data_IF_846701613580
#
_entry.id   IF_846701613580
#
_cell.length_a   1.000
_cell.length_b   1.000
_cell.length_c   1.000
_cell.angle_alpha   90.00
_cell.angle_beta   90.00
_cell.angle_gamma   90.00
#
_symmetry.space_group_name_H-M   'P 1'
#
loop_
_entity.id
_entity.type
_entity.pdbx_description
1 polymer ?
#
# COMPACT_ATOMS: atom_id res chain seq x y z
N UNK A 1 -39.43 13.06 -3.44
CA UNK A 1 -38.97 12.20 -4.38
C UNK A 1 -37.25 12.28 -3.85
N UNK A 2 -36.83 11.06 -3.30
CA UNK A 2 -35.46 10.85 -2.82
C UNK A 2 -34.42 11.13 -4.50
N UNK A 3 -33.58 12.35 -4.17
CA UNK A 3 -32.84 11.95 -5.05
C UNK A 3 -32.02 10.69 -5.16
N UNK A 4 -32.00 10.46 -6.67
CA UNK A 4 -30.82 9.09 -6.86
C UNK A 4 -29.51 9.79 -6.73
N UNK A 5 -28.78 8.45 -6.24
CA UNK A 5 -27.58 9.30 -5.65
C UNK A 5 -26.46 8.13 -7.06
N UNK A 6 -26.01 9.27 -7.47
CA UNK A 6 -24.60 8.66 -8.33
C UNK A 6 -23.47 7.40 -7.69
N UNK A 7 -23.36 6.76 -8.51
CA UNK A 7 -22.46 5.66 -7.92
C UNK A 7 -20.96 6.20 -7.27
N UNK A 8 -20.42 6.68 -7.67
CA UNK A 8 -19.70 7.65 -6.82
C UNK A 8 -20.11 7.92 -5.47
N UNK A 9 -20.99 8.76 -5.15
CA UNK A 9 -21.44 9.11 -4.13
C UNK A 9 -22.19 7.75 -3.13
N UNK A 10 -22.89 6.52 -3.91
CA UNK A 10 -22.85 5.53 -3.57
C UNK A 10 -21.81 4.86 -2.46
N UNK A 11 -20.38 5.06 -3.62
CA UNK A 11 -19.07 5.02 -3.15
C UNK A 11 -18.88 4.90 -1.67
N UNK A 12 -18.98 6.60 -1.83
CA UNK A 12 -18.61 7.76 -0.71
C UNK A 12 -19.33 7.38 0.67
N UNK A 13 -20.96 7.18 0.41
CA UNK A 13 -21.74 6.72 1.23
C UNK A 13 -21.08 5.63 2.09
N UNK A 14 -20.81 4.82 1.18
CA UNK A 14 -20.67 2.78 1.54
C UNK A 14 -19.64 3.50 2.84
N UNK A 15 -18.31 4.11 2.09
CA UNK A 15 -17.01 4.02 3.19
C UNK A 15 -17.74 4.44 4.37
N UNK A 16 -18.21 5.58 4.50
CA UNK A 16 -18.83 6.62 6.17
C UNK A 16 -20.01 6.17 6.90
N UNK A 17 -20.68 5.15 6.27
CA UNK A 17 -21.60 4.95 6.53
C UNK A 17 -21.52 3.06 6.64
N UNK A 18 -21.89 2.42 5.79
CA UNK A 18 -21.79 0.64 5.96
C UNK A 18 -20.41 0.41 6.13
N UNK A 19 -19.45 0.82 5.85
CA UNK A 19 -18.14 -0.16 5.78
C UNK A 19 -17.40 1.11 6.71
N UNK A 20 -18.05 1.87 7.83
CA UNK A 20 -17.13 2.94 8.64
C UNK A 20 -16.14 2.07 9.48
N UNK A 21 -16.50 1.00 10.24
CA UNK A 21 -16.03 0.70 11.34
C UNK A 21 -14.54 0.19 10.62
N UNK A 22 -15.00 -0.64 9.32
CA UNK A 22 -13.80 -1.83 8.79
C UNK A 22 -12.88 -0.54 8.13
N UNK A 23 -13.37 0.32 7.04
CA UNK A 23 -12.69 1.24 5.95
C UNK A 23 -12.25 2.32 6.56
N UNK A 24 -13.37 3.33 7.00
CA UNK A 24 -12.80 4.90 7.41
C UNK A 24 -12.12 4.94 8.92
N UNK A 25 -12.60 4.18 10.05
CA UNK A 25 -12.07 4.52 11.40
C UNK A 25 -10.96 3.86 11.03
N UNK A 26 -10.46 2.54 10.30
CA UNK A 26 -8.66 2.16 10.14
C UNK A 26 -8.09 3.03 9.48
N UNK A 27 -8.64 3.90 8.49
CA UNK A 27 -8.07 5.25 7.92
C UNK A 27 -7.49 5.85 9.11
N UNK A 28 -8.83 6.72 9.25
CA UNK A 28 -8.56 7.99 10.27
C UNK A 28 -7.89 7.55 11.77
N UNK A 29 -7.78 6.08 12.09
CA UNK A 29 -6.64 5.82 13.42
C UNK A 29 -5.29 5.20 12.45
N UNK A 30 -4.95 5.23 11.66
CA UNK A 30 -3.38 5.47 10.63
C UNK A 30 -3.11 6.79 10.52
N UNK A 31 -4.13 7.54 9.63
CA UNK A 31 -3.59 8.57 9.54
C UNK A 31 -3.24 9.82 11.06
N UNK A 32 -3.70 9.65 12.24
CA UNK A 32 -3.59 10.42 13.16
C UNK A 32 -2.56 9.60 14.18
N UNK A 33 -2.38 8.12 13.82
CA UNK A 33 -1.63 6.95 15.20
C UNK A 33 0.06 7.55 14.65
N UNK A 34 0.06 7.71 13.25
CA UNK A 34 1.37 7.66 12.96
C UNK A 34 1.80 9.24 11.79
N UNK A 35 0.85 10.03 11.89
CA UNK A 35 0.95 11.36 11.55
C UNK A 35 1.41 11.38 10.50
N UNK A 36 0.20 10.66 9.85
CA UNK A 36 0.87 10.74 8.05
C UNK A 36 0.06 11.66 7.20
N UNK A 37 -0.70 13.12 7.62
CA UNK A 37 -0.78 13.96 7.22
C UNK A 37 -0.98 15.24 8.26
N UNK A 38 -0.38 16.24 7.36
CA UNK A 38 0.27 17.58 8.17
C UNK A 38 -0.08 18.61 7.61
N UNK A 39 -0.83 19.97 8.68
CA UNK A 39 -0.69 21.36 8.15
C UNK A 39 0.18 21.58 6.58
N UNK A 40 -0.11 22.11 5.78
CA UNK A 40 0.42 22.63 4.56
C UNK A 40 1.04 21.03 3.80
N UNK A 41 0.70 20.07 4.34
CA UNK A 41 1.25 18.81 2.86
C UNK A 41 0.29 19.07 1.54
N UNK A 42 0.98 18.80 0.67
CA UNK A 42 1.12 18.74 -0.27
C UNK A 42 0.95 16.64 -1.16
N UNK A 43 0.20 15.99 -1.14
CA UNK A 43 -0.06 14.84 -1.74
C UNK A 43 -0.68 13.83 -2.39
N UNK A 44 0.63 13.21 -3.16
CA UNK A 44 0.17 12.57 -4.15
C UNK A 44 -0.08 11.03 -4.14
N UNK A 45 -1.28 11.01 -4.47
CA UNK A 45 -2.29 9.82 -4.11
C UNK A 45 -1.80 8.74 -5.56
N UNK A 46 -1.03 7.88 -5.38
CA UNK A 46 -0.37 6.99 -6.15
C UNK A 46 -1.62 5.83 -6.67
N UNK A 47 -2.42 6.17 -7.73
CA UNK A 47 -3.12 5.12 -8.49
C UNK A 47 -2.27 4.14 -9.39
N UNK A 48 -2.42 2.91 -8.83
CA UNK A 48 -2.44 2.28 -10.34
C UNK A 48 -3.28 1.46 -10.55
N UNK A 49 -4.56 1.72 -10.83
CA UNK A 49 -5.61 0.74 -11.24
C UNK A 49 -6.36 -0.21 -10.34
N UNK A 50 -5.70 -0.64 -9.83
CA UNK A 50 -5.67 -1.48 -8.53
C UNK A 50 -7.21 -1.46 -7.38
N UNK A 51 -7.94 -2.23 -7.04
CA UNK A 51 -8.53 -2.27 -6.12
C UNK A 51 -8.56 -0.80 -4.97
N UNK A 52 -7.15 -1.40 -4.14
CA UNK A 52 -6.80 -0.28 -2.99
C UNK A 52 -6.05 0.93 -3.14
N UNK A 53 -5.84 0.89 -4.22
CA UNK A 53 -5.01 2.49 -4.55
C UNK A 53 -6.54 3.45 -5.32
N UNK A 54 -7.47 2.68 -5.89
CA UNK A 54 -8.96 3.76 -5.93
C UNK A 54 -9.66 3.81 -4.62
N UNK A 55 -9.43 2.71 -3.51
CA UNK A 55 -10.20 2.85 -2.57
C UNK A 55 -9.56 4.31 -1.69
N UNK A 56 -7.88 4.31 -1.58
CA UNK A 56 -7.36 5.21 -0.95
C UNK A 56 -7.63 6.55 -2.04
N UNK A 57 -7.43 6.61 -3.15
CA UNK A 57 -8.00 8.06 -3.86
C UNK A 57 -9.55 8.47 -2.44
N UNK A 58 -10.16 7.10 -2.88
CA UNK A 58 -12.04 7.54 -2.53
C UNK A 58 -11.90 7.84 -0.73
N UNK A 59 -10.74 7.46 0.14
CA UNK A 59 -10.90 7.68 1.32
C UNK A 59 -9.97 8.97 1.18
N UNK A 60 -8.90 9.57 0.51
CA UNK A 60 -8.37 11.05 0.33
C UNK A 60 -9.87 11.71 0.06
N UNK A 61 -10.28 11.87 -0.72
CA UNK A 61 -11.49 12.68 -1.00
C UNK A 61 -12.32 12.72 -0.06
N UNK A 62 -12.83 11.73 0.75
CA UNK A 62 -13.44 11.84 2.33
C UNK A 62 -12.40 12.83 3.55
N UNK A 63 -10.96 12.05 3.64
CA UNK A 63 -10.44 12.75 4.33
C UNK A 63 -10.80 14.40 4.00
N UNK A 64 -10.02 14.69 2.98
CA UNK A 64 -9.93 16.35 2.71
C UNK A 64 -11.21 17.42 2.83
N UNK A 65 -12.44 16.60 2.42
CA UNK A 65 -13.57 17.42 2.85
C UNK A 65 -14.16 17.44 4.26
N UNK A 66 -13.49 16.47 4.76
CA UNK A 66 -14.22 16.50 6.51
C UNK A 66 -12.74 16.57 7.24
N UNK A 67 -11.65 16.90 6.92
CA UNK A 67 -10.73 17.36 7.54
C UNK A 67 -10.25 18.66 7.89
N UNK A 68 -10.42 18.94 9.15
CA UNK A 68 -9.75 20.64 9.70
C UNK A 68 -8.07 21.03 9.57
N UNK A 69 -7.20 20.36 8.89
CA UNK A 69 -5.92 20.12 8.84
C UNK A 69 -6.08 20.23 7.46
N UNK A 70 -5.63 22.20 7.40
CA UNK A 70 -5.64 22.39 5.31
C UNK A 70 -4.39 21.11 4.62
N UNK A 71 -4.27 20.52 3.98
CA UNK A 71 -3.75 19.77 3.11
C UNK A 71 -4.14 19.78 1.52
N UNK A 72 -2.92 19.50 0.41
CA UNK A 72 -3.46 19.58 -0.69
C UNK A 72 -3.81 18.40 -1.20
N UNK A 73 -4.39 17.59 -2.15
CA UNK A 73 -4.12 16.17 -3.03
C UNK A 73 -4.19 16.37 -4.28
N UNK A 74 -3.16 16.03 -4.77
CA UNK A 74 -3.14 15.11 -6.28
C UNK A 74 -3.34 13.60 -6.63
N UNK A 75 -4.38 13.57 -7.80
CA UNK A 75 -4.56 11.93 -7.85
C UNK A 75 -3.18 11.49 -9.14
N UNK A 76 -2.20 10.90 -8.81
CA UNK A 76 -1.24 10.66 -9.77
C UNK A 76 -1.40 9.50 -10.16
N UNK A 77 -1.88 9.23 -11.37
CA UNK A 77 -1.67 8.31 -12.30
C UNK A 77 -0.27 7.76 -13.27
N UNK A 78 0.46 6.80 -12.95
CA UNK A 78 1.79 6.85 -13.91
C UNK A 78 1.33 5.66 -15.10
N UNK A 79 1.23 6.06 -15.77
CA UNK A 79 1.14 5.00 -17.35
C UNK A 79 2.62 4.75 -17.54
N UNK A 80 3.08 3.43 -17.30
CA UNK A 80 4.36 2.81 -17.46
C UNK A 80 4.41 2.15 -19.27
N UNK A 81 3.35 2.53 -19.62
CA UNK A 81 3.34 1.54 -21.04
C UNK A 81 2.01 0.71 -21.14
N UNK A 82 1.24 0.68 -20.58
CA UNK A 82 -0.11 -0.13 -20.60
C UNK A 82 -0.41 -0.24 -22.05
N UNK A 83 -1.45 -1.47 -22.17
CA UNK A 83 -2.62 -1.29 -23.36
C UNK A 83 -3.34 -0.45 -23.55
N UNK A 84 -4.16 -0.24 -24.65
CA UNK A 84 -5.34 0.15 -24.64
C UNK A 84 -6.07 0.25 -23.30
N UNK A 85 -6.86 -1.46 -23.24
CA UNK A 85 -7.50 -1.97 -22.50
C UNK A 85 -7.64 -1.13 -21.15
N UNK A 86 -6.20 -1.71 -20.46
CA UNK A 86 -5.82 -0.94 -19.03
C UNK A 86 -6.05 0.24 -18.79
N UNK A 87 -5.26 0.92 -19.95
CA UNK A 87 -5.32 2.71 -19.60
C UNK A 87 -6.75 2.54 -19.57
N UNK A 88 -7.85 2.58 -20.83
CA UNK A 88 -9.15 2.61 -20.39
C UNK A 88 -10.16 2.63 -19.21
N UNK A 89 -9.62 1.36 -18.90
CA UNK A 89 -10.27 1.15 -17.70
C UNK A 89 -9.54 1.49 -16.43
N UNK A 90 -8.85 2.18 -16.31
CA UNK A 90 -8.35 3.47 -15.38
C UNK A 90 -9.05 4.42 -15.48
N UNK A 91 -8.99 5.17 -16.58
CA UNK A 91 -9.99 6.28 -17.01
C UNK A 91 -11.73 6.32 -16.41
N UNK A 92 -12.16 5.29 -17.20
CA UNK A 92 -13.12 4.70 -16.80
C UNK A 92 -13.81 4.52 -15.51
N UNK A 93 -12.86 3.88 -14.36
CA UNK A 93 -13.24 3.72 -13.15
C UNK A 93 -12.79 5.12 -12.42
N UNK A 94 -12.11 6.12 -12.98
CA UNK A 94 -11.97 7.12 -12.14
C UNK A 94 -12.87 8.13 -12.73
N UNK A 95 -13.34 8.26 -13.66
CA UNK A 95 -14.87 8.53 -14.17
C UNK A 95 -15.58 8.49 -13.17
N UNK A 96 -15.83 7.13 -13.05
CA UNK A 96 -17.23 6.31 -12.21
C UNK A 96 -17.20 6.66 -11.35
N UNK A 97 -15.63 6.71 -10.25
CA UNK A 97 -14.96 7.19 -8.78
C UNK A 97 -15.21 9.15 -8.72
N UNK A 98 -15.49 9.55 -9.71
CA UNK A 98 -15.40 10.94 -10.03
C UNK A 98 -13.97 11.28 -9.05
N UNK A 99 -12.81 10.76 -9.50
CA UNK A 99 -11.24 10.73 -9.34
C UNK A 99 -10.71 11.94 -10.26
N UNK A 100 -10.31 13.01 -9.81
CA UNK A 100 -9.69 13.88 -11.22
C UNK A 100 -8.48 13.40 -11.18
N UNK A 101 -7.90 12.48 -12.15
CA UNK A 101 -6.73 11.60 -12.41
C UNK A 101 -5.52 12.87 -13.31
N UNK A 102 -4.62 13.14 -12.67
CA UNK A 102 -3.10 13.47 -13.26
C UNK A 102 -2.49 11.66 -13.64
N UNK A 103 -2.52 12.13 -15.07
CA UNK A 103 -1.70 11.16 -15.82
C UNK A 103 -0.32 11.51 -16.49
N UNK A 104 0.43 10.39 -16.01
CA UNK A 104 1.87 10.61 -17.22
C UNK A 104 2.14 9.70 -17.09
N UNK A 105 2.96 9.73 -18.63
CA UNK A 105 3.50 8.32 -19.50
C UNK A 105 4.86 8.19 -18.84
N UNK A 106 5.86 7.02 -19.33
CA UNK A 106 7.03 6.61 -18.76
C UNK A 106 6.98 5.20 -19.91
N UNK A 107 8.35 5.59 -19.90
CA UNK A 107 8.90 3.91 -20.79
C UNK A 107 9.22 2.83 -20.40
N UNK A 108 8.59 2.83 -18.79
CA UNK A 108 9.56 2.04 -18.17
C UNK A 108 8.85 0.32 -18.37
N UNK A 109 7.94 -0.07 -18.61
CA UNK A 109 7.73 -1.64 -19.45
C UNK A 109 8.68 -1.86 -20.66
N UNK A 110 9.24 -0.86 -21.54
CA UNK A 110 10.19 -1.29 -22.39
C UNK A 110 11.51 -1.26 -22.51
N UNK A 111 12.03 -0.71 -21.45
CA UNK A 111 13.49 -1.06 -20.36
C UNK A 111 13.08 -2.37 -19.61
N UNK A 112 12.09 -2.38 -18.58
CA UNK A 112 12.24 -3.40 -18.11
C UNK A 112 12.03 -4.72 -19.24
N UNK A 113 11.43 -4.93 -19.83
CA UNK A 113 11.04 -5.95 -21.15
C UNK A 113 12.48 -6.39 -21.60
N UNK A 114 13.39 -5.57 -21.89
CA UNK A 114 14.88 -5.52 -22.27
C UNK A 114 15.96 -5.61 -21.57
N UNK A 115 15.39 -5.99 -20.38
CA UNK A 115 16.25 -6.21 -18.89
C UNK A 115 16.94 -7.53 -19.00
N UNK A 116 17.71 -8.63 -19.15
CA UNK A 116 18.59 -9.44 -19.19
C UNK A 116 18.33 -10.01 -17.58
N UNK A 117 18.36 -9.58 -16.36
CA UNK A 117 18.76 -9.82 -14.96
C UNK A 117 17.08 -9.35 -14.43
N UNK A 118 16.41 -9.99 -13.75
CA UNK A 118 15.04 -9.66 -12.87
C UNK A 118 13.97 -8.29 -13.11
N UNK A 119 13.82 -8.10 -14.12
CA UNK A 119 13.07 -7.29 -15.01
C UNK A 119 11.59 -6.59 -13.99
N UNK A 120 10.94 -7.39 -13.43
CA UNK A 120 10.46 -7.33 -12.11
C UNK A 120 10.81 -6.42 -10.94
N UNK A 121 11.90 -6.70 -10.50
CA UNK A 121 12.73 -5.81 -9.45
C UNK A 121 12.80 -4.20 -9.90
N UNK A 122 13.43 -4.33 -11.76
CA UNK A 122 14.02 -3.37 -12.39
C UNK A 122 12.62 -2.47 -12.59
N UNK A 123 11.68 -2.77 -13.02
CA UNK A 123 10.35 -2.23 -13.27
C UNK A 123 9.80 -1.42 -12.09
N UNK A 124 9.80 -2.13 -10.64
CA UNK A 124 9.49 -1.93 -9.05
C UNK A 124 10.05 -0.53 -8.98
N UNK A 125 11.31 -0.77 -8.92
CA UNK A 125 12.74 0.13 -8.77
C UNK A 125 12.37 1.58 -9.43
N UNK A 126 11.91 1.67 -11.11
CA UNK A 126 11.86 2.44 -12.42
C UNK A 126 10.82 3.20 -11.67
N UNK A 127 9.62 2.44 -11.19
CA UNK A 127 8.24 2.96 -10.87
C UNK A 127 8.81 3.80 -9.43
N UNK A 128 8.68 3.52 -8.73
CA UNK A 128 9.31 4.29 -7.50
C UNK A 128 9.56 5.76 -7.97
N UNK A 129 11.17 5.54 -7.97
CA UNK A 129 11.92 6.72 -8.92
C UNK A 129 11.02 7.99 -9.76
N UNK A 130 10.31 7.37 -10.20
CA UNK A 130 9.27 8.12 -11.42
C UNK A 130 8.05 9.06 -10.94
N UNK A 131 7.57 7.71 -9.84
CA UNK A 131 6.36 8.87 -9.04
C UNK A 131 6.80 9.79 -7.92
N UNK A 132 8.17 9.54 -7.75
CA UNK A 132 8.84 10.54 -6.69
C UNK A 132 9.16 11.80 -7.17
N UNK A 133 9.90 11.46 -8.68
CA UNK A 133 10.14 12.55 -9.68
C UNK A 133 9.44 13.43 -9.73
N UNK A 134 7.88 13.05 -10.50
CA UNK A 134 6.48 13.57 -10.39
C UNK A 134 5.85 14.15 -9.41
N UNK A 135 5.65 13.54 -8.73
CA UNK A 135 5.02 14.26 -7.38
C UNK A 135 5.92 15.22 -6.98
N UNK A 136 7.20 15.38 -6.93
CA UNK A 136 8.12 16.87 -6.60
C UNK A 136 8.11 17.57 -7.54
N UNK A 137 8.22 17.24 -9.16
CA UNK A 137 7.53 18.08 -9.93
C UNK A 137 6.39 19.36 -9.98
N UNK A 138 5.11 18.59 -9.23
CA UNK A 138 3.72 18.98 -9.45
C UNK A 138 3.82 19.75 -7.64
N UNK A 139 5.00 19.71 -6.95
CA UNK A 139 5.46 20.86 -5.66
C UNK A 139 4.73 19.77 -4.60
N UNK A 140 4.76 18.11 -4.73
CA UNK A 140 3.98 17.49 -3.34
C UNK A 140 5.41 17.51 -2.58
N UNK A 141 5.22 17.43 -1.41
CA UNK A 141 6.24 16.74 -0.64
C UNK A 141 5.56 15.36 -0.06
N UNK A 142 4.64 14.89 -0.25
CA UNK A 142 4.17 13.18 0.28
C UNK A 142 3.61 12.34 -1.35
N UNK A 143 4.41 11.30 -1.23
CA UNK A 143 3.67 10.23 -1.68
C UNK A 143 2.78 9.24 -0.96
N UNK A 144 1.05 8.91 -1.38
CA UNK A 144 0.57 8.08 -0.88
C UNK A 144 0.28 6.85 -1.39
N UNK A 145 0.81 5.66 -0.54
CA UNK A 145 0.36 4.36 -1.30
C UNK A 145 -0.59 3.53 -0.95
N UNK A 146 -1.19 2.90 -2.18
CA UNK A 146 -2.74 1.94 -0.75
C UNK A 146 -2.24 0.23 -0.53
N UNK A 147 -0.78 0.29 0.15
CA UNK A 147 -0.48 -0.59 0.94
C UNK A 147 -1.58 -0.69 2.08
N UNK A 148 -2.03 -1.99 2.20
CA UNK A 148 -2.49 -2.35 3.18
C UNK A 148 -2.15 -2.95 4.89
N UNK A 149 -2.86 -3.53 5.49
CA UNK A 149 -3.01 -4.08 6.86
C UNK A 149 -1.66 -5.83 6.03
N UNK A 150 -2.76 -6.87 5.28
CA UNK A 150 -2.09 -7.64 4.75
C UNK A 150 -0.45 -7.83 3.86
N UNK A 151 -0.34 -6.44 3.26
CA UNK A 151 0.78 -6.33 2.80
C UNK A 151 2.01 -6.24 3.96
N UNK A 152 1.72 -5.47 4.96
CA UNK A 152 2.37 -5.65 5.77
C UNK A 152 3.03 -6.89 6.43
N UNK A 153 2.14 -7.86 7.14
CA UNK A 153 1.98 -9.06 7.47
C UNK A 153 2.83 -9.95 6.42
N UNK A 154 2.22 -9.36 5.29
CA UNK A 154 2.73 -10.99 4.13
C UNK A 154 4.26 -10.32 3.91
N UNK A 155 4.53 -9.07 4.00
CA UNK A 155 6.44 -8.40 4.08
C UNK A 155 7.10 -8.80 5.25
N UNK A 156 6.76 -8.75 6.27
CA UNK A 156 7.53 -8.92 7.75
C UNK A 156 7.72 -10.73 7.12
N UNK A 157 6.52 -11.41 6.96
CA UNK A 157 6.55 -13.23 6.88
C UNK A 157 7.37 -13.47 5.69
N UNK A 158 7.52 -12.64 4.69
CA UNK A 158 8.39 -13.18 3.83
C UNK A 158 10.24 -12.80 4.26
N UNK A 159 9.96 -11.72 5.05
CA UNK A 159 11.42 -11.09 5.62
C UNK A 159 12.23 -12.20 6.10
N UNK A 160 11.34 -12.62 7.05
CA UNK A 160 11.61 -14.03 8.17
C UNK A 160 11.88 -15.38 7.25
N UNK A 161 11.11 -15.57 6.32
CA UNK A 161 11.58 -16.83 5.72
C UNK A 161 12.00 -17.17 4.85
N UNK A 162 12.28 -15.67 3.75
CA UNK A 162 13.06 -15.62 2.59
C UNK A 162 14.27 -15.19 2.63
N UNK A 163 14.47 -14.01 3.99
CA UNK A 163 15.40 -13.04 4.14
C UNK A 163 16.36 -13.07 5.09
N UNK A 164 16.17 -14.03 5.98
CA UNK A 164 16.88 -14.25 7.37
C UNK A 164 16.52 -12.90 8.14
N UNK A 165 15.57 -12.04 7.93
CA UNK A 165 15.29 -10.84 8.54
C UNK A 165 13.76 -10.74 9.48
N UNK A 166 14.29 -9.90 10.28
CA UNK A 166 12.91 -9.72 11.15
C UNK A 166 12.80 -8.30 11.00
N UNK A 167 12.00 -7.97 9.52
CA UNK A 167 11.98 -6.96 8.96
C UNK A 167 10.48 -6.75 8.69
N UNK A 168 9.76 -5.38 8.81
CA UNK A 168 8.80 -4.78 8.31
C UNK A 168 8.40 -3.72 7.29
N UNK A 169 7.48 -3.33 7.34
CA UNK A 169 6.70 -2.34 6.51
C UNK A 169 6.29 -1.00 7.13
N UNK A 170 7.28 -0.03 7.68
CA UNK A 170 7.13 1.18 8.47
C UNK A 170 5.40 1.91 7.39
N UNK A 171 4.57 2.35 8.52
CA UNK A 171 3.60 3.19 7.50
C UNK A 171 4.14 4.79 6.99
N UNK A 172 5.48 5.00 7.48
CA UNK A 172 6.11 6.57 6.93
C UNK A 172 6.86 6.44 7.09
N UNK A 173 7.54 7.04 5.87
CA UNK A 173 9.35 6.87 5.54
C UNK A 173 9.96 8.37 4.81
N UNK A 174 10.74 8.54 5.20
CA UNK A 174 11.63 9.89 4.45
C UNK A 174 12.33 8.70 3.27
N UNK A 175 12.47 9.88 1.81
CA UNK A 175 12.45 9.16 0.50
C UNK A 175 14.48 9.77 0.51
N UNK A 176 14.84 8.42 0.65
CA UNK A 176 16.56 8.58 0.04
C UNK A 176 17.26 9.32 -0.73
N UNK A 177 15.99 8.89 -1.41
CA UNK A 177 16.55 9.67 -3.30
C UNK A 177 16.06 10.74 -3.31
N UNK A 178 15.13 11.48 -2.42
CA UNK A 178 14.54 12.41 -3.23
C UNK A 178 13.86 13.32 -1.52
N UNK A 179 14.98 14.18 -1.27
CA UNK A 179 14.95 14.96 -0.31
C UNK A 179 13.98 15.95 -0.08
N UNK A 180 13.69 16.08 1.18
CA UNK A 180 12.21 16.33 1.49
C UNK A 180 10.75 15.91 1.25
N UNK A 181 11.32 14.38 0.52
CA UNK A 181 9.76 13.97 0.28
C UNK A 181 9.28 12.44 1.33
N UNK A 182 8.53 12.19 1.26
CA UNK A 182 8.34 11.23 2.13
C UNK A 182 7.02 10.27 1.78
N UNK A 183 7.10 9.03 2.52
CA UNK A 183 5.70 7.93 1.38
C UNK A 183 5.34 7.55 2.81
N UNK A 184 3.68 7.73 2.44
CA UNK A 184 2.82 7.08 3.84
C UNK A 184 1.80 6.30 2.68
N UNK A 185 1.04 5.54 4.12
CA UNK A 185 0.57 3.82 3.86
C UNK A 185 -0.47 4.41 4.45
N UNK A 186 -2.10 5.50 4.44
CA UNK A 186 -2.78 5.50 4.65
C UNK A 186 -3.88 4.01 5.36
N UNK A 187 -3.64 3.17 4.53
CA UNK A 187 -4.37 2.23 4.56
C UNK A 187 -3.99 0.61 5.28
N UNK A 188 -2.67 1.42 5.99
CA UNK A 188 -1.99 0.37 7.14
C UNK A 188 -2.51 -0.54 8.19
N UNK A 189 -3.64 -0.28 8.32
CA UNK A 189 -4.84 -0.63 9.23
C UNK A 189 -5.64 -1.02 8.41
N UNK A 190 -6.11 -1.17 7.50
CA UNK A 190 -7.10 -1.59 6.40
C UNK A 190 -6.93 -3.30 6.49
N UNK A 191 -7.84 -4.10 6.26
CA UNK A 191 -7.68 -5.17 6.21
C UNK A 191 -7.90 -5.84 4.50
N UNK A 192 -7.44 -6.29 3.56
CA UNK A 192 -7.71 -6.99 2.34
C UNK A 192 -9.09 -7.68 1.76
N UNK A 193 -9.86 -8.25 3.38
CA UNK A 193 -11.18 -8.80 3.17
C UNK A 193 -12.14 -7.82 3.22
N UNK A 194 -11.77 -6.78 4.05
CA UNK A 194 -12.83 -5.60 3.75
C UNK A 194 -13.23 -4.72 2.22
N UNK A 195 -12.19 -4.49 2.11
CA UNK A 195 -11.59 -3.64 0.42
C UNK A 195 -12.39 -4.48 -0.34
N UNK A 196 -12.27 -5.70 -0.47
CA UNK A 196 -12.72 -6.50 -1.30
C UNK A 196 -14.54 -6.73 -1.09
N UNK A 197 -14.69 -6.66 -0.08
CA UNK A 197 -16.19 -7.05 0.31
C UNK A 197 -17.03 -5.31 -0.06
N UNK A 198 -15.98 -4.21 0.07
CA UNK A 198 -16.75 -2.55 -0.41
C UNK A 198 -16.52 -2.73 -2.23
N UNK A 199 -15.69 -3.22 -2.63
CA UNK A 199 -15.50 -3.86 -3.99
C UNK A 199 -16.25 -4.29 -4.43
N UNK A 200 -17.10 -5.49 -3.92
CA UNK A 200 -18.26 -6.01 -4.60
C UNK A 200 -19.28 -5.69 -4.05
N UNK A 201 -19.71 -4.83 -2.48
CA UNK A 201 -21.22 -4.10 -2.29
C UNK A 201 -21.27 -3.42 -3.13
N UNK A 202 -19.89 -2.68 -3.67
CA UNK A 202 -20.41 -1.50 -5.03
C UNK A 202 -20.07 -1.63 -6.78
N UNK A 203 -20.32 -3.24 -6.76
CA UNK A 203 -20.27 -3.92 -8.18
C UNK A 203 -19.14 -2.82 -9.43
N UNK A 204 -17.53 -2.83 -8.17
CA UNK A 204 -16.83 -1.84 -9.00
C UNK A 204 -15.68 -3.04 -9.19
N UNK A 205 -15.41 -2.89 -10.93
CA UNK A 205 -14.25 -4.27 -11.65
C UNK A 205 -13.53 -3.04 -11.83
N UNK A 206 -12.08 -3.83 -10.91
CA UNK A 206 -10.53 -2.90 -11.18
C UNK A 206 -9.60 -3.58 -12.08
N UNK A 207 -8.83 -2.84 -12.89
CA UNK A 207 -7.43 -4.19 -13.03
C UNK A 207 -6.68 -5.17 -12.21
N UNK A 208 -6.70 -6.42 -12.44
CA UNK A 208 -5.93 -7.67 -11.36
C UNK A 208 -4.74 -6.99 -11.69
N UNK A 209 -3.98 -7.04 -12.83
CA UNK A 209 -2.01 -6.58 -13.29
C UNK A 209 -2.48 -6.15 -14.47
N UNK A 210 -1.88 -5.05 -14.33
CA UNK A 210 -1.66 -4.46 -15.12
C UNK A 210 -0.31 -4.33 -16.33
N UNK A 211 0.74 -5.11 -15.81
CA UNK A 211 2.04 -5.75 -16.41
C UNK A 211 1.48 -6.54 -17.80
N UNK A 212 2.57 -6.01 -18.74
CA UNK A 212 2.75 -6.90 -20.03
C UNK A 212 3.05 -8.21 -19.81
N UNK A 213 4.11 -8.46 -19.18
CA UNK A 213 4.43 -9.59 -18.61
C UNK A 213 3.39 -10.97 -18.34
N UNK A 214 2.39 -10.41 -17.75
CA UNK A 214 1.04 -11.30 -17.65
C UNK A 214 0.13 -11.94 -18.68
N UNK A 215 0.22 -11.36 -19.39
CA UNK A 215 -0.27 -11.78 -20.61
C UNK A 215 -0.33 -13.28 -21.28
N UNK A 216 1.44 -13.56 -20.58
CA UNK A 216 2.21 -14.54 -20.68
C UNK A 216 2.78 -15.36 -19.21
N UNK A 217 2.38 -14.72 -18.50
CA UNK A 217 2.52 -14.88 -16.56
C UNK A 217 2.03 -16.22 -16.47
N UNK A 218 2.44 -17.39 -16.71
CA UNK A 218 2.35 -18.62 -16.45
C UNK A 218 2.65 -18.54 -14.41
N UNK A 219 2.97 -17.92 -13.83
CA UNK A 219 2.85 -17.25 -12.54
C UNK A 219 1.29 -16.93 -12.07
N UNK A 220 0.78 -15.87 -12.85
CA UNK A 220 -0.36 -15.45 -12.52
C UNK A 220 -1.64 -16.46 -12.67
N UNK A 221 -1.68 -17.00 -13.77
CA UNK A 221 -2.93 -18.20 -14.05
C UNK A 221 -2.59 -19.66 -14.15
N UNK A 222 -1.46 -20.43 -13.86
CA UNK A 222 -1.16 -21.28 -12.87
C UNK A 222 -0.54 -21.46 -11.38
N UNK A 223 -0.86 -22.06 -10.83
CA UNK A 223 -1.02 -22.54 -9.54
C UNK A 223 0.57 -23.13 -9.07
N UNK A 224 1.44 -23.21 -10.31
CA UNK A 224 2.69 -24.12 -10.09
C UNK A 224 3.73 -22.94 -10.20
N UNK A 225 4.61 -22.33 -9.48
CA UNK A 225 5.76 -21.57 -9.13
C UNK A 225 5.43 -19.86 -8.86
N UNK A 226 4.25 -20.36 -8.38
CA UNK A 226 3.61 -18.91 -7.37
C UNK A 226 4.70 -17.89 -6.77
N UNK A 227 5.15 -16.90 -7.08
CA UNK A 227 5.87 -15.89 -6.25
C UNK A 227 5.71 -16.23 -4.47
N UNK A 228 6.91 -15.99 -3.92
CA UNK A 228 7.41 -15.99 -2.41
C UNK A 228 6.25 -15.47 -1.72
N UNK A 229 5.53 -14.22 -2.53
CA UNK A 229 4.47 -13.81 -1.51
C UNK A 229 3.07 -14.53 -1.95
N UNK A 230 2.90 -14.94 -2.52
CA UNK A 230 1.99 -15.61 -3.14
C UNK A 230 1.50 -17.15 -2.08
N UNK A 231 3.13 -17.62 -2.17
CA UNK A 231 3.06 -18.77 -0.76
C UNK A 231 2.82 -18.20 0.83
N UNK A 232 2.83 -17.15 1.18
CA UNK A 232 2.95 -16.58 1.88
C UNK A 232 1.50 -16.06 2.11
N UNK A 233 1.12 -16.17 1.67
CA UNK A 233 -0.66 -15.86 1.36
C UNK A 233 -1.55 -16.66 1.65
N UNK A 234 -1.35 -17.85 0.81
CA UNK A 234 -1.74 -18.95 1.53
C UNK A 234 -1.61 -19.53 2.59
N UNK A 235 -0.32 -19.58 3.43
CA UNK A 235 -0.05 -20.26 4.29
C UNK A 235 -0.87 -19.32 5.31
N UNK A 236 -0.99 -17.94 5.50
CA UNK A 236 -1.47 -17.44 6.25
C UNK A 236 -2.98 -17.44 6.08
N UNK A 237 -3.68 -17.82 5.19
CA UNK A 237 -4.91 -18.31 4.94
C UNK A 237 -5.15 -19.81 5.88
N UNK A 238 -4.13 -20.93 5.59
CA UNK A 238 -4.48 -21.81 6.17
C UNK A 238 -4.22 -21.93 7.58
N UNK A 239 -3.72 -20.82 8.05
CA UNK A 239 -3.31 -20.42 9.90
C UNK A 239 -4.81 -19.47 10.17
N UNK A 240 -4.88 -18.86 9.58
CA UNK A 240 -6.69 -18.18 10.06
C UNK A 240 -7.62 -19.19 9.85
N UNK A 241 -7.62 -20.78 9.33
CA UNK A 241 -8.39 -21.47 9.72
C UNK A 241 -8.75 -22.14 11.10
N UNK A 242 -7.68 -22.14 11.31
CA UNK A 242 -7.25 -22.30 12.78
C UNK A 242 -7.38 -21.57 14.01
N UNK A 243 -7.00 -20.53 14.17
CA UNK A 243 -6.88 -19.20 14.28
C UNK A 243 -7.19 -17.38 13.72
N UNK A 244 -8.56 -17.15 13.62
CA UNK A 244 -9.33 -16.17 13.60
C UNK A 244 -8.69 -14.62 13.37
N UNK A 245 -7.68 -14.37 14.66
CA UNK A 245 -7.01 -13.63 15.08
C UNK A 245 -5.41 -13.60 14.89
N UNK A 246 -5.13 -14.75 13.43
CA UNK A 246 -3.34 -14.53 13.09
C UNK A 246 -2.93 -13.41 13.07
N UNK A 247 -3.83 -12.84 11.65
CA UNK A 247 -3.46 -11.55 11.30
C UNK A 247 -3.20 -10.37 12.42
N UNK A 248 -3.93 -10.34 12.89
CA UNK A 248 -4.29 -9.12 14.31
C UNK A 248 -2.96 -9.53 15.07
N UNK A 249 -2.54 -10.76 15.24
CA UNK A 249 -1.60 -10.77 16.19
C UNK A 249 -0.39 -10.86 15.63
N UNK A 250 0.07 -11.28 14.15
CA UNK A 250 1.00 -11.10 13.59
C UNK A 250 1.62 -9.53 13.67
N UNK A 251 0.56 -8.67 12.96
CA UNK A 251 0.32 -6.73 12.92
C UNK A 251 0.27 -6.52 14.46
N UNK A 252 0.11 -7.34 15.36
CA UNK A 252 0.45 -6.52 16.98
C UNK A 252 1.97 -6.79 17.40
N UNK A 253 2.43 -8.14 16.63
CA UNK A 253 3.63 -8.36 17.26
C UNK A 253 4.93 -7.53 16.75
N UNK A 254 4.15 -6.61 15.14
CA UNK A 254 5.06 -5.76 14.50
C UNK A 254 5.85 -4.39 15.38
N UNK A 255 4.54 -4.23 16.28
CA UNK A 255 4.45 -2.82 16.87
C UNK A 255 4.79 -3.22 18.59
N UNK A 256 5.10 -4.76 18.97
CA UNK A 256 5.55 -4.84 20.61
C UNK A 256 7.11 -5.70 20.37
N UNK A 257 7.76 -5.17 19.43
CA UNK A 257 9.19 -5.78 19.19
C UNK A 257 9.84 -5.33 20.50
N UNK A 258 10.72 -6.60 21.48
CA UNK A 258 11.12 -6.46 22.75
C UNK A 258 12.33 -7.02 22.26
N UNK A 259 13.38 -5.52 22.01
CA UNK A 259 14.85 -6.37 21.33
C UNK A 259 16.07 -6.87 22.63
N UNK A 260 15.31 -6.66 23.87
CA UNK A 260 15.97 -7.37 24.90
C UNK A 260 16.10 -8.63 24.98
N UNK A 261 14.84 -9.43 24.62
CA UNK A 261 15.15 -10.65 24.34
C UNK A 261 15.48 -11.44 22.94
N UNK A 262 16.23 -10.74 21.77
CA UNK A 262 16.62 -11.30 20.78
C UNK A 262 18.55 -11.58 21.14
N UNK A 263 19.17 -12.23 20.79
CA UNK A 263 20.44 -12.38 20.60
C UNK A 263 21.40 -11.30 20.15
N UNK A 264 20.72 -10.50 19.31
CA UNK A 264 21.05 -9.35 18.42
C UNK A 264 19.97 -8.59 17.56
N UNK A 265 20.35 -7.79 17.48
CA UNK A 265 19.43 -6.22 16.52
C UNK A 265 20.21 -5.53 15.85
N UNK A 266 19.92 -4.95 15.20
CA UNK A 266 20.47 -3.83 13.85
C UNK A 266 19.88 -2.56 13.98
N UNK A 267 20.19 -1.54 14.40
CA UNK A 267 19.90 0.14 14.43
C UNK A 267 20.87 0.34 13.14
N UNK A 268 20.76 2.08 13.04
CA UNK A 268 21.42 2.94 11.92
C UNK A 268 22.98 3.23 13.18
N UNK A 269 23.11 2.67 14.34
CA UNK A 269 24.31 3.22 14.83
C UNK A 269 25.18 1.97 14.74
N UNK A 270 24.44 0.98 14.58
CA UNK A 270 25.33 -0.39 14.02
C UNK A 270 24.36 -1.49 14.33
N UNK A 271 25.44 -2.60 14.73
CA UNK A 271 24.49 -3.85 15.20
C UNK A 271 25.46 -4.29 16.68
N UNK A 272 23.84 -4.55 17.36
CA UNK A 272 24.14 -4.55 18.99
C UNK A 272 24.05 -5.88 19.60
N UNK A 273 24.33 -6.64 20.28
CA UNK A 273 24.22 -7.91 21.10
C UNK A 273 23.72 -7.75 22.56
N UNK A 274 23.10 -8.46 22.84
CA UNK A 274 22.23 -8.85 23.95
C UNK A 274 23.28 -8.89 25.28
N UNK A 275 24.44 -9.50 24.64
CA UNK A 275 25.62 -9.40 26.20
C UNK A 275 26.38 -7.84 26.28
N UNK A 276 25.85 -6.82 25.55
CA UNK A 276 26.23 -5.11 25.70
C UNK A 276 25.91 -4.76 27.18
N UNK A 277 24.49 -5.35 27.61
CA UNK A 277 23.38 -5.33 28.86
C UNK A 277 23.34 -6.24 29.96
N UNK A 278 24.19 -7.65 29.10
CA UNK A 278 24.12 -8.46 30.12
C UNK A 278 24.95 -8.58 31.13
N UNK A 279 25.95 -7.42 31.85
CA UNK A 279 26.41 -7.69 32.92
C UNK A 279 26.11 -6.71 33.94
N UNK A 280 24.77 -5.42 33.35
CA UNK A 280 24.21 -5.11 34.54
C UNK A 280 22.80 -5.60 34.61
N UNK A 281 22.14 -6.15 33.95
CA UNK A 281 20.67 -7.25 33.79
C UNK A 281 20.89 -7.81 35.00
N UNK A 282 22.01 -8.33 36.25
CA UNK A 282 22.14 -8.72 36.99
C UNK A 282 21.64 -8.61 38.16
N UNK A 283 19.85 -8.75 38.39
CA UNK A 283 18.97 -8.78 39.50
C UNK A 283 17.65 -8.78 39.26
N UNK A 284 17.40 -9.21 38.20
CA UNK A 284 15.62 -8.70 37.92
C UNK A 284 15.53 -10.47 37.44
#
# INVERSE_FOLDING_TARGET
>A
MARELLPYQLAERSIIKKYRKQLWNPFIAAVKRYELVEPGDKIAVCISGGKDSMLLAKLFQELHRHSDVPFEVIYLVMDPGYNEINRAKIESNAKLLNIPITVFETDIFDVANNADEHPCYLCARMRRGHLYRKAKDLGCNKIALGHHLNDVIETTVMAMFYSSQLQGMVPKLHSQNFEGMELIRPMYCIREDDIIAWRRYNELSFIQCACRFTENCTICDNGGGGSKRQEIKILLRHLKQNNPDIEKSIFNAIHAVCTETFPGFRRTDGDHSFLEDYATRRGE
#
